data_IF_103304206216
#
_entry.id   IF_103304206216
#
_cell.length_a   1.000
_cell.length_b   1.000
_cell.length_c   1.000
_cell.angle_alpha   90.00
_cell.angle_beta   90.00
_cell.angle_gamma   90.00
#
_symmetry.space_group_name_H-M   'P 1'
#
loop_
_entity.id
_entity.type
_entity.pdbx_description
1 polymer ?
#
# COMPACT_ATOMS: atom_id res chain seq x y z
N UNK A 1 -27.33 -5.62 -28.36
CA UNK A 1 -27.19 -5.30 -26.78
C UNK A 1 -26.29 -6.62 -26.03
N UNK A 2 -25.12 -6.72 -25.75
CA UNK A 2 -24.59 -8.26 -25.20
C UNK A 2 -24.71 -7.64 -23.67
N UNK A 3 -26.06 -8.53 -23.40
CA UNK A 3 -25.47 -8.53 -21.77
C UNK A 3 -24.78 -8.76 -20.75
N UNK A 4 -23.82 -7.82 -19.89
CA UNK A 4 -22.68 -8.14 -18.98
C UNK A 4 -23.18 -9.11 -18.31
N UNK A 5 -22.13 -10.23 -18.65
CA UNK A 5 -21.68 -11.44 -17.66
C UNK A 5 -21.80 -10.93 -16.55
N UNK A 6 -22.03 -11.52 -15.13
CA UNK A 6 -22.31 -11.56 -13.97
C UNK A 6 -20.87 -11.57 -13.17
N UNK A 7 -20.25 -10.62 -12.89
CA UNK A 7 -19.04 -10.42 -11.72
C UNK A 7 -18.97 -12.24 -11.29
N UNK A 8 -17.82 -12.88 -11.61
CA UNK A 8 -17.94 -13.97 -11.08
C UNK A 8 -17.68 -13.86 -9.74
N UNK A 9 -18.16 -15.12 -9.15
CA UNK A 9 -18.02 -15.21 -7.59
C UNK A 9 -17.07 -14.58 -6.92
N UNK A 10 -15.49 -14.70 -7.62
CA UNK A 10 -13.94 -14.23 -7.23
C UNK A 10 -13.87 -12.21 -7.15
N UNK A 11 -14.71 -12.41 -7.88
CA UNK A 11 -14.82 -10.70 -8.34
C UNK A 11 -15.79 -9.45 -7.64
N UNK A 12 -16.89 -10.55 -6.92
CA UNK A 12 -17.51 -10.01 -5.72
C UNK A 12 -17.23 -9.45 -4.10
N UNK A 13 -16.23 -10.53 -3.94
CA UNK A 13 -15.10 -11.05 -2.75
C UNK A 13 -14.13 -9.75 -2.98
N UNK A 14 -13.54 -10.00 -4.28
CA UNK A 14 -12.38 -8.88 -4.47
C UNK A 14 -13.18 -7.42 -4.28
N UNK A 15 -14.33 -7.13 -5.28
CA UNK A 15 -14.71 -6.04 -4.77
C UNK A 15 -15.30 -5.48 -2.89
N UNK A 16 -15.50 -6.31 -2.41
CA UNK A 16 -15.78 -5.74 -0.74
C UNK A 16 -14.35 -5.64 -0.13
N UNK A 17 -13.23 -7.12 -0.68
CA UNK A 17 -11.98 -6.58 0.22
C UNK A 17 -11.29 -5.06 -0.51
N UNK A 18 -11.56 -4.88 -1.63
CA UNK A 18 -10.89 -3.27 -2.07
C UNK A 18 -11.52 -2.37 -1.30
N UNK A 19 -12.98 -2.23 -1.55
CA UNK A 19 -13.92 -1.40 -0.42
C UNK A 19 -13.83 -1.55 0.85
N UNK A 20 -13.53 -2.31 1.13
CA UNK A 20 -12.92 -2.46 3.14
C UNK A 20 -11.61 -1.83 2.96
N UNK A 21 -10.46 -2.11 2.10
CA UNK A 21 -9.26 -1.53 2.35
C UNK A 21 -9.36 -0.15 1.63
N UNK A 22 -10.13 0.12 1.09
CA UNK A 22 -10.37 2.00 0.53
C UNK A 22 -11.27 2.87 1.78
N UNK A 23 -11.93 2.20 2.65
CA UNK A 23 -12.60 2.41 3.84
C UNK A 23 -11.14 3.07 4.80
N UNK A 24 -10.10 2.42 5.11
CA UNK A 24 -9.02 2.92 5.54
C UNK A 24 -8.07 3.42 4.25
N UNK A 25 -7.46 3.12 3.51
CA UNK A 25 -7.05 3.91 2.43
C UNK A 25 -6.99 5.14 1.39
N UNK A 26 -7.39 6.05 2.32
CA UNK A 26 -7.09 7.47 1.33
C UNK A 26 -5.71 7.06 0.16
N UNK A 27 -4.80 6.20 0.59
CA UNK A 27 -4.28 5.47 -0.33
C UNK A 27 -4.50 4.84 -1.93
N UNK A 28 -5.67 5.01 -2.37
CA UNK A 28 -5.81 4.25 -3.38
C UNK A 28 -5.75 5.40 -4.37
N UNK A 29 -5.67 7.06 -3.95
CA UNK A 29 -5.50 7.83 -5.11
C UNK A 29 -4.55 7.88 -6.19
N UNK A 30 -3.72 7.09 -5.63
CA UNK A 30 -3.03 6.95 -6.81
C UNK A 30 -3.12 4.60 -7.54
N UNK A 31 -3.86 4.54 -6.90
CA UNK A 31 -4.22 3.06 -7.50
C UNK A 31 -5.38 3.42 -8.62
N UNK A 32 -6.75 4.09 -8.24
CA UNK A 32 -7.29 4.31 -9.39
C UNK A 32 -7.19 5.00 -10.54
N UNK A 33 -5.90 4.73 -11.29
CA UNK A 33 -5.62 5.20 -12.67
C UNK A 33 -6.83 5.29 -13.70
N UNK A 34 -7.88 5.89 -13.54
CA UNK A 34 -9.34 5.75 -14.00
C UNK A 34 -10.00 4.77 -14.86
N UNK A 35 -10.66 4.59 -13.58
CA UNK A 35 -12.11 3.47 -14.04
C UNK A 35 -13.31 4.24 -14.39
N UNK A 36 -13.05 5.64 -15.17
CA UNK A 36 -14.20 6.27 -16.37
C UNK A 36 -14.43 5.17 -17.70
N UNK A 37 -15.15 4.40 -17.14
CA UNK A 37 -16.43 3.78 -18.85
C UNK A 37 -16.57 5.12 -19.74
N UNK A 38 -15.97 5.67 -20.54
CA UNK A 38 -16.02 6.70 -21.18
C UNK A 38 -15.63 5.44 -22.71
N UNK A 39 -16.34 5.21 -23.35
CA UNK A 39 -16.27 5.09 -24.59
C UNK A 39 -16.49 6.58 -25.35
N UNK A 40 -14.81 6.31 -25.63
CA UNK A 40 -14.85 7.30 -26.78
C UNK A 40 -13.64 6.41 -27.64
N UNK A 41 -14.14 5.89 -28.44
CA UNK A 41 -13.03 5.33 -29.92
C UNK A 41 -12.29 6.81 -30.26
N UNK A 42 -11.17 6.90 -30.12
CA UNK A 42 -10.47 7.47 -30.82
C UNK A 42 -9.19 7.04 -31.10
N UNK A 43 -8.91 6.42 -32.09
CA UNK A 43 -7.43 5.88 -33.03
C UNK A 43 -6.02 4.74 -31.97
N UNK A 44 -6.17 4.06 -32.06
CA UNK A 44 -5.11 3.17 -32.21
C UNK A 44 -4.00 4.18 -32.62
N UNK A 45 -2.87 4.65 -31.99
CA UNK A 45 -1.37 5.11 -32.60
C UNK A 45 -0.65 3.87 -31.91
N UNK A 46 -0.58 2.33 -32.31
CA UNK A 46 0.31 1.37 -32.24
C UNK A 46 1.68 2.25 -33.15
N UNK A 47 2.01 3.45 -32.26
CA UNK A 47 3.64 3.49 -32.36
C UNK A 47 4.11 3.07 -32.08
N UNK A 48 5.54 2.59 -32.56
CA UNK A 48 6.31 1.88 -32.22
C UNK A 48 6.93 2.09 -30.85
N UNK A 49 7.03 0.76 -29.92
CA UNK A 49 7.75 0.81 -28.58
C UNK A 49 9.26 0.42 -29.65
N UNK A 50 10.02 1.42 -29.76
CA UNK A 50 11.05 1.60 -29.68
C UNK A 50 12.14 0.66 -28.52
N UNK A 51 13.19 -0.40 -29.24
CA UNK A 51 14.00 -0.67 -28.75
C UNK A 51 14.09 -0.24 -26.88
N UNK A 52 13.93 -1.35 -26.69
CA UNK A 52 13.47 -0.22 -24.83
C UNK A 52 14.95 -0.17 -23.86
N UNK A 53 14.98 1.36 -24.57
CA UNK A 53 15.96 2.35 -23.89
C UNK A 53 16.00 2.57 -22.53
N UNK A 54 16.62 1.66 -21.56
CA UNK A 54 16.41 1.10 -20.19
C UNK A 54 17.65 1.62 -19.83
N UNK A 55 18.10 2.34 -18.61
CA UNK A 55 18.95 2.72 -17.81
C UNK A 55 19.38 1.76 -16.58
N UNK A 56 20.23 1.46 -16.59
CA UNK A 56 20.78 0.56 -15.37
C UNK A 56 21.09 1.90 -14.14
N UNK A 57 20.72 1.19 -12.81
CA UNK A 57 20.65 2.28 -11.81
C UNK A 57 22.08 2.71 -11.58
N UNK A 58 23.17 2.20 -11.74
CA UNK A 58 24.46 2.24 -11.48
C UNK A 58 24.93 3.54 -12.94
N UNK A 59 24.42 3.71 -13.99
CA UNK A 59 24.53 4.65 -14.61
C UNK A 59 24.04 6.32 -14.47
N UNK A 60 23.12 5.98 -13.59
CA UNK A 60 22.36 7.38 -12.57
C UNK A 60 23.21 7.86 -12.12
N UNK A 61 23.98 9.34 -12.25
CA UNK A 61 25.07 10.13 -11.64
C UNK A 61 24.64 10.55 -10.01
N UNK A 62 25.21 10.73 -9.04
CA UNK A 62 24.68 11.05 -7.81
C UNK A 62 24.17 9.81 -6.78
N UNK A 63 24.20 9.83 -5.64
CA UNK A 63 23.84 8.89 -4.61
C UNK A 63 22.82 8.43 -5.38
N UNK A 64 22.56 6.76 -4.47
CA UNK A 64 20.94 6.02 -4.63
C UNK A 64 20.67 5.99 -3.06
N UNK A 65 19.39 5.61 -3.37
CA UNK A 65 18.75 5.28 -1.68
C UNK A 65 19.22 3.89 -1.72
N UNK A 66 19.36 3.88 -0.52
CA UNK A 66 19.45 2.77 0.33
C UNK A 66 19.42 2.31 1.47
N UNK A 67 18.21 1.61 1.89
CA UNK A 67 17.48 1.15 2.82
C UNK A 67 16.71 0.16 2.83
N UNK A 68 16.45 -0.65 4.21
CA UNK A 68 15.85 -2.02 4.02
C UNK A 68 13.94 -1.47 3.74
N UNK A 69 13.30 -2.53 3.24
CA UNK A 69 12.24 -2.22 2.49
C UNK A 69 11.96 -3.65 2.55
N UNK A 70 10.86 -4.35 3.76
CA UNK A 70 10.42 -5.13 4.45
C UNK A 70 8.85 -5.20 4.92
N UNK A 71 8.49 -3.86 5.19
CA UNK A 71 7.43 -3.41 5.98
C UNK A 71 6.89 -1.98 5.74
N UNK A 72 5.96 -2.00 6.65
CA UNK A 72 5.43 -0.54 6.44
C UNK A 72 6.20 0.43 7.78
N UNK A 73 6.36 -0.09 8.69
CA UNK A 73 7.68 0.63 9.45
C UNK A 73 9.16 0.85 8.59
N UNK A 74 9.29 0.05 7.94
CA UNK A 74 10.86 0.70 6.96
C UNK A 74 10.39 1.67 6.27
N UNK A 75 9.10 1.58 5.13
CA UNK A 75 8.53 2.55 4.74
C UNK A 75 8.39 4.08 5.21
N UNK A 76 7.80 3.57 6.72
CA UNK A 76 7.69 4.59 7.41
C UNK A 76 9.48 5.48 7.82
N UNK A 77 10.06 4.81 8.19
CA UNK A 77 11.39 4.99 8.56
C UNK A 77 11.63 6.14 7.50
N UNK A 78 11.24 5.93 6.04
CA UNK A 78 11.38 6.84 4.78
C UNK A 78 10.46 8.24 5.35
N UNK A 79 9.28 8.28 5.97
CA UNK A 79 8.61 8.97 5.83
C UNK A 79 8.90 10.35 6.34
N UNK A 80 8.38 11.39 6.00
CA UNK A 80 8.23 12.63 6.20
C UNK A 80 7.49 12.60 7.58
N UNK A 81 7.30 13.10 9.03
CA UNK A 81 6.34 13.46 10.21
C UNK A 81 4.85 13.96 9.14
N UNK A 82 3.84 13.18 9.83
CA UNK A 82 2.30 13.85 9.58
C UNK A 82 1.88 12.78 8.39
N UNK A 83 1.89 11.55 8.38
CA UNK A 83 1.58 10.34 7.67
C UNK A 83 0.14 10.16 8.31
N UNK A 84 -0.98 10.36 7.62
CA UNK A 84 -2.53 9.81 7.91
C UNK A 84 -2.75 8.98 7.67
N UNK A 85 -2.32 7.98 6.63
CA UNK A 85 -2.19 6.61 6.19
C UNK A 85 -1.03 6.17 5.18
N UNK A 86 -0.29 4.74 5.51
CA UNK A 86 0.56 4.12 4.63
C UNK A 86 -0.28 3.21 4.22
N UNK A 87 0.35 2.32 3.61
CA UNK A 87 0.16 0.70 3.15
C UNK A 87 1.21 0.04 2.42
N UNK A 88 1.81 -1.21 2.83
CA UNK A 88 2.71 -1.80 2.56
C UNK A 88 2.44 -3.16 1.50
N UNK A 89 2.79 -3.62 0.32
CA UNK A 89 2.58 -4.79 -0.48
C UNK A 89 3.53 -5.64 -0.62
N UNK A 90 3.72 -6.83 -0.55
CA UNK A 90 4.74 -7.72 -0.77
C UNK A 90 4.00 -8.49 -2.19
N UNK A 91 4.16 -8.08 -3.44
CA UNK A 91 3.85 -8.27 -4.13
C UNK A 91 4.27 -9.99 -4.50
N UNK A 92 5.33 -10.24 -4.39
CA UNK A 92 5.58 -12.02 -4.41
C UNK A 92 4.86 -12.64 -4.00
N UNK A 93 4.45 -12.60 -2.24
CA UNK A 93 3.94 -12.87 -1.40
C UNK A 93 2.06 -12.65 -1.93
N UNK A 94 1.49 -12.22 -2.81
CA UNK A 94 0.28 -12.23 -3.49
C UNK A 94 0.20 -13.00 -4.73
N UNK A 95 1.38 -13.51 -5.12
CA UNK A 95 1.58 -14.69 -6.31
C UNK A 95 0.32 -15.90 -5.85
N UNK A 96 -0.27 -16.38 -6.70
CA UNK A 96 -1.20 -17.65 -6.29
C UNK A 96 -2.15 -17.12 -5.05
N UNK A 97 -2.62 -16.18 -4.61
CA UNK A 97 -3.54 -16.15 -3.65
C UNK A 97 -4.36 -15.04 -4.28
N UNK A 98 -5.53 -15.11 -3.78
CA UNK A 98 -6.70 -14.61 -4.30
C UNK A 98 -6.81 -12.40 -4.25
N UNK A 99 -5.57 -12.24 -3.57
CA UNK A 99 -4.61 -10.49 -3.61
C UNK A 99 -3.99 -10.40 -4.82
N UNK A 100 -3.59 -11.39 -5.35
CA UNK A 100 -2.71 -11.15 -6.54
C UNK A 100 -3.75 -10.33 -7.18
N UNK A 101 -5.22 -10.49 -7.64
CA UNK A 101 -5.67 -9.23 -8.56
C UNK A 101 -6.19 -7.74 -8.12
N UNK A 102 -6.09 -7.95 -6.99
CA UNK A 102 -6.21 -6.77 -5.64
C UNK A 102 -4.90 -5.95 -6.48
N UNK A 103 -3.71 -6.15 -5.95
CA UNK A 103 -3.11 -5.30 -5.67
C UNK A 103 -2.41 -5.28 -7.28
N UNK A 104 -2.27 -6.38 -8.47
CA UNK A 104 -1.50 -6.91 -9.26
C UNK A 104 -1.11 -5.53 -10.39
N UNK A 105 -1.77 -4.17 -9.82
CA UNK A 105 -1.90 -3.61 -11.20
C UNK A 105 -0.72 -3.63 -11.46
N UNK A 106 -0.02 -3.92 -11.69
CA UNK A 106 1.82 -4.16 -12.84
C UNK A 106 1.32 -2.97 -13.53
N UNK A 107 0.68 -2.65 -14.59
CA UNK A 107 0.93 -2.04 -15.73
C UNK A 107 1.20 -0.35 -15.62
N UNK A 108 0.96 0.03 -15.00
CA UNK A 108 1.37 1.34 -14.44
C UNK A 108 2.96 1.12 -14.12
N UNK A 109 3.48 0.35 -13.33
CA UNK A 109 4.72 0.60 -12.65
C UNK A 109 5.77 -0.16 -13.67
N UNK A 110 5.07 -1.15 -14.42
CA UNK A 110 5.97 -1.46 -15.48
C UNK A 110 5.68 -0.44 -16.91
N UNK A 111 4.91 0.65 -17.31
CA UNK A 111 5.02 1.60 -17.75
C UNK A 111 6.06 2.87 -17.34
N UNK A 112 6.10 2.52 -16.30
CA UNK A 112 7.44 3.62 -15.49
C UNK A 112 8.94 3.18 -15.84
N UNK A 113 8.98 1.28 -15.41
CA UNK A 113 10.20 1.24 -15.57
C UNK A 113 11.03 -0.15 -16.26
N UNK A 114 9.50 -0.44 -17.17
CA UNK A 114 9.81 -1.53 -18.11
C UNK A 114 9.85 -2.81 -17.45
N UNK A 115 9.75 -3.02 -16.08
CA UNK A 115 9.80 -4.30 -15.14
C UNK A 115 8.71 -4.33 -14.09
N UNK A 116 8.80 -5.70 -13.65
CA UNK A 116 7.93 -5.68 -12.14
C UNK A 116 8.38 -5.01 -10.76
N UNK A 117 7.56 -4.13 -10.18
CA UNK A 117 8.03 -4.19 -9.02
C UNK A 117 7.59 -5.70 -8.17
N UNK A 118 8.50 -5.78 -7.04
CA UNK A 118 8.25 -7.08 -6.08
C UNK A 118 7.94 -6.29 -4.83
N UNK A 119 7.89 -5.46 -4.29
CA UNK A 119 7.46 -4.30 -3.16
C UNK A 119 6.61 -3.11 -3.30
N UNK A 120 6.14 -2.73 -2.59
CA UNK A 120 5.16 -1.11 -2.94
C UNK A 120 5.18 -1.18 -1.32
N UNK A 121 5.13 0.14 -1.15
CA UNK A 121 4.79 1.10 -0.44
C UNK A 121 4.27 2.40 -1.04
N UNK A 122 2.93 2.85 -0.08
CA UNK A 122 2.77 4.21 -0.32
C UNK A 122 2.20 5.01 0.34
N UNK A 123 2.47 6.19 1.11
CA UNK A 123 2.32 6.93 2.11
C UNK A 123 1.05 8.21 1.95
N UNK A 124 0.75 8.93 2.32
CA UNK A 124 -0.57 9.63 2.46
C UNK A 124 -0.51 10.70 3.24
N UNK A 125 -0.71 11.99 3.23
CA UNK A 125 -0.65 13.14 4.28
C UNK A 125 -1.76 14.14 4.06
N UNK A 126 -2.01 14.81 5.01
CA UNK A 126 -3.33 15.65 5.17
C UNK A 126 -3.87 16.57 4.08
N UNK A 127 -2.87 17.09 3.50
CA UNK A 127 -3.38 17.64 2.11
C UNK A 127 -3.50 16.60 0.70
N UNK A 128 -3.63 15.14 0.96
CA UNK A 128 -3.59 14.94 -0.22
C UNK A 128 -2.34 14.45 -1.24
N UNK A 129 -1.45 14.76 -0.44
CA UNK A 129 0.16 14.50 -0.97
C UNK A 129 0.52 13.22 -0.45
N UNK A 130 1.32 12.68 -1.61
CA UNK A 130 2.40 11.39 -1.25
C UNK A 130 2.81 10.91 -2.30
N UNK A 131 3.69 10.30 -1.55
CA UNK A 131 4.88 9.22 -2.37
C UNK A 131 4.56 7.84 -2.17
N UNK A 132 5.62 7.26 -3.07
CA UNK A 132 5.65 5.77 -3.46
C UNK A 132 7.37 4.86 -3.05
N UNK A 133 7.15 4.00 -2.61
CA UNK A 133 8.38 3.06 -2.20
C UNK A 133 8.22 1.67 -3.54
N UNK A 134 9.39 1.79 -4.22
CA UNK A 134 9.37 0.59 -4.98
C UNK A 134 10.46 0.09 -4.83
N UNK A 135 10.35 -1.95 -4.90
CA UNK A 135 11.88 -2.09 -5.11
C UNK A 135 11.50 -2.70 -6.74
N UNK A 136 12.57 -2.60 -7.18
CA UNK A 136 12.55 -3.06 -8.43
C UNK A 136 13.72 -4.06 -8.72
N UNK A 137 13.74 -5.56 -8.64
CA UNK A 137 14.71 -6.33 -8.83
C UNK A 137 16.26 -5.94 -9.40
N UNK A 138 15.62 -5.74 -10.63
CA UNK A 138 16.40 -5.55 -11.96
C UNK A 138 17.63 -4.51 -12.14
N UNK A 139 17.27 -3.64 -11.11
CA UNK A 139 18.01 -2.08 -10.57
C UNK A 139 18.25 -1.49 -12.18
N UNK A 140 17.02 -1.42 -12.82
CA UNK A 140 16.81 -0.44 -13.97
C UNK A 140 15.82 -0.45 -14.45
N UNK A 141 15.34 1.29 -15.03
CA UNK A 141 14.12 1.85 -15.36
C UNK A 141 14.37 2.54 -16.55
N UNK A 142 13.46 2.36 -17.23
CA UNK A 142 13.37 3.41 -18.83
C UNK A 142 13.38 4.58 -18.15
N UNK A 143 14.29 5.06 -19.82
CA UNK A 143 14.82 6.54 -19.46
C UNK A 143 14.09 7.27 -19.36
N UNK A 144 14.34 8.37 -18.27
CA UNK A 144 13.41 9.74 -17.79
C UNK A 144 13.68 10.78 -18.93
N UNK A 145 12.71 11.55 -18.18
CA UNK A 145 12.56 12.32 -19.89
C UNK A 145 13.79 13.78 -19.45
N UNK A 146 13.94 13.50 -18.25
CA UNK A 146 15.01 14.80 -17.64
C UNK A 146 15.92 14.59 -16.65
N UNK A 147 16.65 15.43 -15.99
CA UNK A 147 17.23 14.71 -14.39
C UNK A 147 17.28 16.12 -13.44
N UNK A 148 17.48 16.33 -12.59
CA UNK A 148 17.87 17.52 -11.23
C UNK A 148 18.55 17.10 -10.57
N UNK A 149 19.11 18.09 -10.14
CA UNK A 149 19.93 17.36 -8.98
C UNK A 149 19.53 18.24 -7.53
N UNK A 150 19.24 17.37 -6.48
CA UNK A 150 19.03 17.65 -4.88
C UNK A 150 19.37 16.78 -4.14
N UNK A 151 20.42 17.64 -3.14
CA UNK A 151 21.36 16.85 -2.26
C UNK A 151 22.22 15.55 -3.13
N UNK A 152 23.15 15.88 -3.75
CA UNK A 152 23.71 14.88 -4.74
C UNK A 152 22.84 13.33 -5.08
N UNK A 153 21.57 14.17 -5.31
CA UNK A 153 20.42 12.34 -5.67
C UNK A 153 20.57 13.42 -7.09
N UNK A 154 20.08 12.24 -8.20
CA UNK A 154 19.32 12.51 -9.35
C UNK A 154 18.04 12.47 -9.45
N UNK A 155 17.22 13.90 -8.90
CA UNK A 155 15.79 13.40 -9.27
C UNK A 155 15.48 13.57 -10.95
N UNK A 156 14.72 12.34 -11.04
CA UNK A 156 14.44 11.79 -12.46
C UNK A 156 12.98 12.17 -12.93
N UNK A 157 12.86 12.84 -13.59
CA UNK A 157 11.00 13.50 -14.42
C UNK A 157 10.64 12.01 -15.46
N UNK A 158 9.42 11.52 -14.74
CA UNK A 158 9.15 10.53 -15.32
C UNK A 158 7.96 11.03 -16.76
N UNK A 159 7.69 12.41 -16.66
CA UNK A 159 6.50 13.12 -17.98
C UNK A 159 7.46 13.96 -18.70
N UNK A 160 6.67 14.27 -19.33
CA UNK A 160 7.50 15.59 -20.06
C UNK A 160 6.70 16.68 -19.46
N UNK A 161 6.98 17.21 -18.53
CA UNK A 161 6.43 18.05 -17.57
C UNK A 161 4.90 18.57 -17.86
N UNK A 162 4.34 17.06 -18.09
CA UNK A 162 3.00 17.10 -18.09
C UNK A 162 2.52 16.96 -16.26
N UNK A 163 3.22 15.85 -15.62
CA UNK A 163 2.37 16.04 -14.48
C UNK A 163 3.62 16.00 -13.44
N UNK A 164 4.25 16.76 -12.50
CA UNK A 164 4.97 16.47 -11.06
C UNK A 164 5.07 15.40 -10.70
N UNK A 165 5.74 13.89 -11.60
CA UNK A 165 5.82 13.19 -10.85
C UNK A 165 7.42 12.70 -11.23
N UNK A 166 8.53 12.85 -10.26
CA UNK A 166 9.57 12.17 -10.26
C UNK A 166 9.89 11.14 -9.73
N UNK A 167 11.07 10.27 -9.98
CA UNK A 167 11.77 9.16 -8.86
C UNK A 167 13.33 9.56 -8.72
N UNK A 168 13.36 8.73 -7.77
CA UNK A 168 15.00 8.34 -7.51
C UNK A 168 15.30 7.04 -7.50
N UNK A 169 16.33 6.85 -7.94
CA UNK A 169 16.87 5.50 -8.32
C UNK A 169 17.64 4.79 -6.91
N UNK A 170 17.35 3.71 -6.58
CA UNK A 170 17.91 2.98 -5.17
C UNK A 170 16.86 1.66 -4.99
N UNK A 171 17.32 1.08 -3.59
CA UNK A 171 16.57 0.29 -3.36
C UNK A 171 16.14 0.57 -1.63
N UNK A 172 14.98 1.19 -1.74
CA UNK A 172 13.85 1.31 -3.00
C UNK A 172 14.03 2.06 -3.96
N UNK A 173 13.51 2.24 -4.97
CA UNK A 173 12.97 3.86 -5.98
C UNK A 173 11.91 4.74 -4.89
N UNK A 174 12.00 5.91 -4.69
CA UNK A 174 11.67 7.10 -4.63
C UNK A 174 10.40 7.28 -5.75
N UNK A 175 9.28 7.39 -5.58
CA UNK A 175 8.41 7.96 -6.37
C UNK A 175 7.42 9.09 -6.06
N UNK A 176 7.28 10.08 -6.51
CA UNK A 176 6.39 11.11 -5.78
C UNK A 176 6.16 12.56 -6.84
N UNK A 177 5.12 13.05 -6.07
CA UNK A 177 6.08 14.96 -6.60
C UNK A 177 7.01 15.33 -6.13
N UNK A 178 7.66 16.40 -7.16
CA UNK A 178 9.05 16.79 -6.39
C UNK A 178 9.45 16.77 -5.16
N UNK A 179 8.79 17.74 -4.58
CA UNK A 179 8.59 18.36 -2.90
C UNK A 179 8.64 16.52 -2.45
N UNK A 180 7.47 16.23 -2.48
CA UNK A 180 7.46 14.51 -1.77
C UNK A 180 8.70 13.86 -1.55
N UNK A 181 9.22 13.69 -2.89
CA UNK A 181 10.96 13.06 -3.15
C UNK A 181 11.73 14.16 -2.26
N UNK A 182 12.27 15.34 -2.65
CA UNK A 182 12.82 16.52 -1.67
C UNK A 182 12.32 15.66 0.07
N UNK A 183 11.58 15.66 0.13
CA UNK A 183 11.23 15.85 1.87
C UNK A 183 11.74 14.48 2.08
N UNK A 184 11.72 13.22 1.75
CA UNK A 184 12.02 12.06 1.52
C UNK A 184 13.09 11.66 2.02
N UNK A 185 13.94 12.75 1.01
CA UNK A 185 15.52 13.01 0.84
C UNK A 185 15.97 13.13 2.23
N UNK A 186 15.09 14.63 2.87
CA UNK A 186 15.53 14.64 3.66
C UNK A 186 15.80 14.11 4.68
N UNK A 187 14.43 13.11 5.18
CA UNK A 187 14.62 12.27 5.80
C UNK A 187 16.00 11.60 6.24
N UNK A 188 16.67 10.65 4.87
CA UNK A 188 17.27 9.72 4.80
C UNK A 188 18.71 10.49 4.96
N UNK A 189 18.79 11.88 5.55
CA UNK A 189 19.79 12.81 5.16
C UNK A 189 19.96 13.09 6.50
N UNK A 190 19.03 13.15 7.14
CA UNK A 190 18.55 13.48 8.42
C UNK A 190 19.32 14.72 9.08
N UNK A 191 17.99 15.32 7.79
CA UNK A 191 17.89 16.95 8.15
C UNK A 191 16.15 16.92 8.59
N UNK A 192 15.29 16.44 8.37
CA UNK A 192 14.25 15.88 9.20
C UNK A 192 14.10 14.49 9.33
N UNK A 193 13.03 14.61 10.57
CA UNK A 193 12.59 13.30 11.42
C UNK A 193 11.82 12.49 10.57
N UNK A 194 11.67 11.51 10.77
CA UNK A 194 10.85 10.27 9.89
C UNK A 194 9.79 10.33 11.05
N UNK A 195 8.72 9.40 10.34
CA UNK A 195 7.47 9.23 10.35
C UNK A 195 7.63 8.39 12.01
N UNK A 196 6.93 8.72 13.28
CA UNK A 196 7.00 8.33 14.48
C UNK A 196 5.52 7.62 15.04
N UNK A 197 4.66 8.81 14.56
CA UNK A 197 3.08 8.39 14.89
C UNK A 197 2.39 7.16 15.18
N UNK A 198 3.22 6.44 14.33
CA UNK A 198 2.47 4.62 14.43
C UNK A 198 3.33 4.16 15.67
N UNK A 199 4.52 4.53 15.96
CA UNK A 199 5.36 4.20 17.34
C UNK A 199 4.44 2.75 18.41
N UNK A 200 3.62 2.98 19.16
CA UNK A 200 2.97 3.32 19.70
C UNK A 200 2.26 1.65 19.02
N UNK A 201 1.67 1.78 18.35
CA UNK A 201 1.01 0.07 17.68
C UNK A 201 2.08 -0.77 17.29
N UNK A 202 3.00 0.04 16.64
CA UNK A 202 4.21 -1.00 15.37
C UNK A 202 4.76 -1.75 16.51
N UNK A 203 4.95 -1.41 17.56
CA UNK A 203 5.70 -2.13 18.52
C UNK A 203 4.98 -3.14 19.27
N UNK A 204 3.51 -3.59 19.14
CA UNK A 204 2.64 -4.40 19.54
C UNK A 204 2.45 -5.20 17.89
N UNK A 205 2.53 -5.02 16.77
CA UNK A 205 2.38 -5.43 15.60
C UNK A 205 3.85 -6.78 15.35
N UNK A 206 3.49 -7.99 14.50
CA UNK A 206 4.18 -9.03 14.42
C UNK A 206 4.02 -9.13 12.79
N UNK A 207 5.16 -8.25 11.75
CA UNK A 207 4.82 -7.86 10.58
C UNK A 207 5.50 -9.12 9.75
N UNK A 208 5.88 -9.55 10.39
CA UNK A 208 6.94 -11.00 9.76
C UNK A 208 5.97 -12.21 8.81
N UNK A 209 6.24 -12.19 7.54
CA UNK A 209 5.77 -12.89 6.64
C UNK A 209 4.93 -12.06 6.14
N UNK A 210 4.09 -11.19 6.52
CA UNK A 210 2.71 -10.53 6.33
C UNK A 210 2.90 -10.19 4.32
N UNK A 211 1.55 -10.03 3.89
CA UNK A 211 1.58 -9.78 1.94
C UNK A 211 1.22 -8.71 1.88
N UNK A 212 0.54 -7.88 3.06
CA UNK A 212 -0.26 -6.99 3.36
C UNK A 212 0.01 -6.18 4.64
N UNK A 213 0.18 -5.05 4.52
CA UNK A 213 0.37 -4.22 5.56
C UNK A 213 -0.12 -3.04 5.79
N UNK A 214 -0.98 -2.07 6.54
CA UNK A 214 -1.60 -0.63 6.56
C UNK A 214 -2.09 -0.30 7.58
N UNK A 215 -2.03 1.18 7.95
CA UNK A 215 -2.18 1.82 8.67
C UNK A 215 -2.77 3.10 8.66
N UNK A 216 -3.37 3.96 9.66
CA UNK A 216 -4.20 5.20 9.48
C UNK A 216 -4.35 5.70 10.55
N UNK A 217 -4.70 7.01 10.79
CA UNK A 217 -5.58 7.60 11.90
C UNK A 217 -6.44 8.46 11.90
N UNK A 218 -6.96 8.64 12.68
CA UNK A 218 -8.92 8.75 12.46
C UNK A 218 -8.58 10.42 11.96
N UNK A 219 -9.02 10.57 11.43
CA UNK A 219 -9.46 12.06 10.57
C UNK A 219 -11.17 12.84 10.80
N UNK A 220 -11.28 14.26 10.51
CA UNK A 220 -12.67 14.52 10.45
C UNK A 220 -13.44 13.81 9.25
N UNK A 221 -13.12 13.44 9.09
CA UNK A 221 -13.75 12.71 7.82
C UNK A 221 -14.12 11.56 7.52
N UNK A 222 -12.99 10.73 8.67
CA UNK A 222 -13.09 8.88 8.91
C UNK A 222 -14.07 8.75 9.87
N UNK A 223 -14.91 7.26 9.29
CA UNK A 223 -15.60 6.59 10.59
C UNK A 223 -15.18 5.90 10.92
N UNK A 224 -13.61 5.49 11.47
CA UNK A 224 -12.66 5.31 12.04
C UNK A 224 -12.80 4.76 13.31
N UNK A 225 -13.34 3.58 14.05
CA UNK A 225 -14.16 3.29 15.19
C UNK A 225 -12.73 3.60 16.40
N UNK A 226 -11.45 3.99 16.18
CA UNK A 226 -10.41 3.65 16.95
C UNK A 226 -9.33 5.15 16.51
N UNK A 227 -9.15 5.46 17.20
CA UNK A 227 -8.16 7.22 16.72
C UNK A 227 -7.11 6.44 15.96
N UNK A 228 -6.37 5.28 16.25
CA UNK A 228 -5.01 4.88 15.08
C UNK A 228 -5.68 3.33 14.74
N UNK A 229 -5.81 2.90 13.70
CA UNK A 229 -5.15 1.71 13.07
C UNK A 229 -4.16 1.03 12.48
N UNK A 230 -3.97 -0.26 12.19
CA UNK A 230 -2.90 -0.96 11.83
C UNK A 230 -3.62 -2.34 11.83
N UNK A 231 -3.44 -2.97 10.53
CA UNK A 231 -3.59 -3.90 9.85
C UNK A 231 -2.35 -4.88 9.38
N UNK A 232 -2.51 -5.92 9.43
CA UNK A 232 -1.82 -6.66 8.45
C UNK A 232 -2.47 -8.11 8.30
N UNK A 233 -1.73 -8.76 6.70
CA UNK A 233 -2.32 -9.92 5.99
C UNK A 233 -1.29 -10.91 6.30
N UNK A 234 -1.23 -12.16 6.52
CA UNK A 234 -0.69 -13.22 6.23
C UNK A 234 -1.44 -14.65 5.67
N UNK A 235 -0.83 -15.29 4.66
CA UNK A 235 -1.09 -16.72 4.23
C UNK A 235 -0.96 -17.62 5.13
N UNK A 236 -1.30 -18.45 6.22
CA UNK A 236 -0.73 -19.62 6.60
C UNK A 236 -0.40 -20.98 5.97
N UNK A 237 0.51 -22.07 5.99
CA UNK A 237 1.20 -22.88 5.62
C UNK A 237 0.20 -24.03 5.43
N UNK A 238 -0.79 -24.05 6.49
CA UNK A 238 -2.07 -24.96 6.06
C UNK A 238 -3.01 -24.35 4.88
N UNK A 239 -3.06 -23.21 4.35
CA UNK A 239 -3.81 -22.27 3.40
C UNK A 239 -4.70 -21.60 3.67
N UNK A 240 -4.69 -21.41 5.12
CA UNK A 240 -5.97 -20.34 5.68
C UNK A 240 -5.00 -19.12 5.43
N UNK A 241 -5.78 -18.04 6.38
CA UNK A 241 -5.08 -16.52 5.79
C UNK A 241 -5.62 -16.05 7.67
N UNK A 242 -4.61 -15.25 7.74
CA UNK A 242 -4.47 -14.08 9.52
C UNK A 242 -4.91 -13.14 8.71
N UNK A 243 -5.19 -12.26 9.81
CA UNK A 243 -5.56 -11.09 9.70
C UNK A 243 -5.21 -10.55 10.98
N UNK A 244 -4.24 -9.50 11.50
CA UNK A 244 -4.30 -9.04 12.75
C UNK A 244 -4.20 -7.65 12.27
N UNK A 245 -5.16 -6.85 13.33
CA UNK A 245 -5.44 -5.75 13.92
C UNK A 245 -5.07 -5.06 15.32
N UNK A 246 -4.68 -3.94 15.19
CA UNK A 246 -4.61 -3.46 16.31
C UNK A 246 -5.17 -2.10 15.85
N UNK A 247 -5.93 -1.56 17.68
CA UNK A 247 -6.35 -0.32 17.34
C UNK A 247 -6.32 0.46 18.89
N UNK A 248 -5.53 1.87 18.51
CA UNK A 248 -5.39 2.56 19.46
C UNK A 248 -6.67 3.38 20.23
N UNK A 249 -6.82 3.32 20.93
CA UNK A 249 -8.20 3.76 22.03
C UNK A 249 -9.21 3.95 21.05
N UNK A 250 -9.81 2.24 20.76
CA UNK A 250 -11.18 1.93 20.09
C UNK A 250 -12.36 2.26 20.61
N UNK A 251 -13.03 2.68 19.96
CA UNK A 251 -14.49 3.01 20.93
C UNK A 251 -15.14 2.15 21.57
N UNK A 252 -16.19 2.38 22.37
CA UNK A 252 -16.75 1.22 23.30
C UNK A 252 -17.56 0.79 22.11
N UNK A 253 -18.80 0.89 21.59
CA UNK A 253 -19.49 0.38 20.94
C UNK A 253 -18.45 -0.69 20.42
N UNK A 254 -17.15 -0.06 19.69
CA UNK A 254 -17.02 -0.90 18.99
C UNK A 254 -15.94 -2.19 19.32
N UNK A 255 -15.39 -2.43 20.40
CA UNK A 255 -14.99 -3.37 21.17
C UNK A 255 -16.03 -4.00 22.06
N UNK A 256 -17.25 -3.66 21.93
CA UNK A 256 -18.55 -4.69 22.35
C UNK A 256 -19.10 -5.22 21.30
N UNK A 257 -18.62 -4.78 19.74
CA UNK A 257 -18.89 -5.77 18.79
C UNK A 257 -18.07 -7.08 18.41
N UNK A 258 -16.63 -6.18 18.52
CA UNK A 258 -15.48 -7.37 18.72
C UNK A 258 -16.27 -8.41 19.68
N UNK A 259 -16.18 -8.05 20.68
CA UNK A 259 -17.09 -9.69 21.99
C UNK A 259 -17.79 -10.64 21.45
N UNK A 260 -18.64 -9.50 20.43
CA UNK A 260 -19.67 -10.08 19.64
C UNK A 260 -19.68 -11.15 18.58
N UNK A 261 -18.75 -10.72 18.32
CA UNK A 261 -18.54 -11.09 16.98
C UNK A 261 -17.63 -12.77 17.74
N UNK A 262 -16.95 -12.38 18.49
CA UNK A 262 -16.04 -13.29 19.08
C UNK A 262 -16.57 -14.43 19.28
N UNK A 263 -17.87 -14.22 20.15
CA UNK A 263 -18.67 -15.33 20.66
C UNK A 263 -19.24 -16.20 19.82
N UNK A 264 -19.60 -16.37 18.49
CA UNK A 264 -20.15 -17.05 17.50
C UNK A 264 -19.58 -17.79 16.41
N UNK A 265 -17.92 -17.00 16.95
CA UNK A 265 -17.09 -17.18 15.86
C UNK A 265 -16.63 -18.55 15.22
N UNK A 266 -16.85 -19.66 15.55
CA UNK A 266 -16.90 -21.10 15.47
C UNK A 266 -17.62 -21.39 14.43
N UNK A 267 -19.21 -20.88 14.92
CA UNK A 267 -19.96 -21.47 13.31
C UNK A 267 -19.91 -20.58 12.21
N UNK A 268 -19.22 -20.12 12.04
CA UNK A 268 -18.64 -18.92 11.04
C UNK A 268 -17.12 -19.64 10.33
N UNK A 269 -16.58 -20.51 11.12
CA UNK A 269 -15.55 -21.01 10.57
C UNK A 269 -14.19 -19.93 11.01
N UNK A 270 -14.45 -19.08 12.09
CA UNK A 270 -13.15 -18.28 11.98
C UNK A 270 -12.65 -18.33 14.00
N UNK A 271 -11.94 -18.17 13.76
CA UNK A 271 -10.75 -18.22 15.22
C UNK A 271 -10.61 -16.80 15.63
N UNK A 272 -10.98 -16.52 16.76
CA UNK A 272 -10.36 -15.23 17.33
C UNK A 272 -9.50 -15.37 18.32
N UNK A 273 -8.35 -14.22 18.71
CA UNK A 273 -8.13 -14.09 19.26
C UNK A 273 -7.85 -12.40 19.59
N UNK A 274 -8.55 -12.33 21.41
CA UNK A 274 -8.55 -10.63 21.13
C UNK A 274 -7.68 -10.39 22.61
N UNK A 275 -7.13 -9.13 22.82
CA UNK A 275 -6.04 -9.02 23.80
C UNK A 275 -5.62 -7.79 23.64
N UNK A 276 -5.74 -7.01 24.93
CA UNK A 276 -6.09 -5.82 25.55
C UNK A 276 -4.76 -5.66 26.08
N UNK A 277 -3.80 -4.18 25.89
CA UNK A 277 -2.62 -3.56 26.25
C UNK A 277 -3.01 -2.35 26.46
N UNK A 278 -2.75 -1.66 27.83
CA UNK A 278 -3.29 -0.50 28.07
C UNK A 278 -4.51 0.38 27.20
N UNK A 279 -4.11 0.73 25.97
CA UNK A 279 -4.98 1.19 25.36
C UNK A 279 -5.19 1.12 23.85
N UNK A 280 -4.38 0.08 24.01
CA UNK A 280 -4.57 -0.80 22.51
C UNK A 280 -5.06 -2.22 22.52
N UNK A 281 -6.04 -2.47 21.78
CA UNK A 281 -6.73 -3.55 21.40
C UNK A 281 -5.87 -4.32 20.08
N UNK A 282 -5.84 -5.97 20.31
CA UNK A 282 -4.84 -6.24 19.62
C UNK A 282 -5.57 -7.32 19.38
N UNK A 283 -6.51 -7.87 18.08
CA UNK A 283 -7.47 -8.79 17.39
C UNK A 283 -6.57 -9.19 15.96
N UNK A 284 -6.68 -10.93 16.38
CA UNK A 284 -6.12 -11.48 15.41
C UNK A 284 -7.36 -12.62 14.70
N UNK A 285 -7.40 -12.95 14.06
CA UNK A 285 -8.55 -13.30 13.15
C UNK A 285 -8.01 -14.41 12.19
N UNK A 286 -8.17 -15.57 12.43
CA UNK A 286 -7.49 -16.99 11.46
C UNK A 286 -8.69 -17.20 10.83
N UNK A 287 -8.37 -17.05 9.38
CA UNK A 287 -9.75 -18.51 8.85
C UNK A 287 -9.50 -18.45 7.41
N UNK A 288 -10.15 -19.33 6.87
CA UNK A 288 -10.19 -19.50 4.85
C UNK A 288 -10.70 -17.86 4.64
N UNK A 289 -10.43 -17.68 2.86
CA UNK A 289 -10.44 -16.24 2.88
C UNK A 289 -12.06 -15.96 3.00
N UNK A 290 -12.75 -16.61 2.38
CA UNK A 290 -13.90 -16.19 2.39
C UNK A 290 -14.71 -15.75 3.45
N UNK A 291 -14.46 -16.42 4.47
CA UNK A 291 -14.95 -16.50 5.86
C UNK A 291 -14.21 -15.09 6.80
N UNK A 292 -12.73 -14.94 6.48
CA UNK A 292 -12.32 -14.00 7.06
C UNK A 292 -12.31 -12.53 6.27
N UNK A 293 -13.01 -12.45 4.75
CA UNK A 293 -13.72 -11.06 4.00
C UNK A 293 -14.77 -10.72 4.69
N UNK A 294 -15.78 -12.03 5.09
CA UNK A 294 -17.14 -11.74 5.39
C UNK A 294 -16.78 -10.83 7.00
N UNK A 295 -15.83 -11.41 7.94
CA UNK A 295 -15.63 -10.79 9.37
C UNK A 295 -15.14 -9.61 9.29
N UNK A 296 -14.36 -9.38 8.18
CA UNK A 296 -13.58 -8.03 7.77
C UNK A 296 -15.16 -6.98 7.72
N UNK A 297 -15.57 -7.51 6.78
CA UNK A 297 -16.67 -6.63 6.39
C UNK A 297 -17.89 -6.16 7.51
N UNK A 298 -18.42 -7.28 8.04
CA UNK A 298 -19.13 -7.31 9.64
C UNK A 298 -17.97 -6.45 10.47
N UNK A 299 -17.09 -6.11 10.34
CA UNK A 299 -16.29 -5.31 11.70
C UNK A 299 -16.57 -3.88 11.01
N UNK A 300 -16.32 -3.72 9.67
CA UNK A 300 -16.84 -2.41 8.98
C UNK A 300 -17.72 -1.98 8.87
N UNK A 301 -19.04 -2.35 9.07
CA UNK A 301 -20.56 -1.74 9.17
C UNK A 301 -21.62 -1.29 10.64
#
# INVERSE_FOLDING_TARGET
MKQKDPATKNQRYLAVFLALTMLLSAGAIFFSGNLNKDKSDNASSSGNIEENNTIAFSQIPGRQVHHEFNSIADGLNMSPEGVVSASYIDLQKTTGTPFEQVFGNKTMMYSLYGTDVTKRYGARYADGEGFELHQIPERKMLMPWGAVQYDNYSLLARTNNTYDIWNVAGSPVILGSRQSVQDVIDVLEENTTASTEYNSLLTQANPEGSLYQELATKTNNSTMPADQIYMDLRKLDNGSYSQTSLYLNPESNFTEKIKALQANSTERGVTYNVTTSGNITKMMITSNFRSLLNETEMLSQ
#
